data_IF_826474850847
#
_entry.id   IF_826474850847
#
_cell.length_a   1.000
_cell.length_b   1.000
_cell.length_c   1.000
_cell.angle_alpha   90.00
_cell.angle_beta   90.00
_cell.angle_gamma   90.00
#
_symmetry.space_group_name_H-M   'P 1'
#
loop_
_entity.id
_entity.type
_entity.pdbx_description
1 polymer ?
#
# COMPACT_ATOMS: atom_id res chain seq x y z
N UNK A 1 -34.80 45.41 -35.45
CA UNK A 1 -33.92 44.57 -35.70
C UNK A 1 -33.10 43.85 -35.26
N UNK A 2 -32.18 44.89 -34.34
CA UNK A 2 -30.76 44.49 -33.38
C UNK A 2 -31.42 43.62 -32.24
N UNK A 3 -32.40 43.70 -31.36
CA UNK A 3 -32.32 42.96 -30.53
C UNK A 3 -32.69 41.25 -30.68
N UNK A 4 -33.23 41.11 -31.60
CA UNK A 4 -33.54 39.64 -31.84
C UNK A 4 -32.25 38.79 -32.30
N UNK A 5 -31.63 39.68 -33.09
CA UNK A 5 -30.31 39.26 -33.41
C UNK A 5 -29.07 38.40 -32.52
N UNK A 6 -29.25 39.31 -31.80
CA UNK A 6 -28.54 38.85 -30.18
C UNK A 6 -28.83 38.04 -29.13
N UNK A 7 -30.57 37.81 -29.42
CA UNK A 7 -30.84 36.49 -28.85
C UNK A 7 -30.74 35.26 -29.51
N UNK A 8 -30.08 35.36 -30.80
CA UNK A 8 -30.11 33.84 -31.89
C UNK A 8 -28.66 33.48 -31.81
N UNK A 9 -27.20 34.42 -31.07
CA UNK A 9 -26.29 34.08 -31.72
C UNK A 9 -26.08 33.78 -29.71
N UNK A 10 -26.74 34.85 -28.66
CA UNK A 10 -26.32 34.35 -27.37
C UNK A 10 -27.24 32.30 -27.13
N UNK A 11 -27.63 31.88 -27.90
CA UNK A 11 -28.56 30.28 -27.77
C UNK A 11 -27.37 29.41 -28.98
N UNK A 12 -26.84 30.30 -29.49
CA UNK A 12 -25.65 29.24 -30.63
C UNK A 12 -24.69 29.58 -29.90
N UNK A 13 -23.83 30.14 -28.95
CA UNK A 13 -22.96 29.95 -27.85
C UNK A 13 -23.15 28.91 -26.58
N UNK A 14 -24.01 28.80 -26.16
CA UNK A 14 -24.76 27.51 -25.27
C UNK A 14 -24.55 26.49 -26.02
N UNK A 15 -24.66 26.26 -27.32
CA UNK A 15 -24.65 24.64 -27.43
C UNK A 15 -23.65 24.21 -28.13
N UNK A 16 -22.29 25.06 -27.86
CA UNK A 16 -21.16 24.41 -28.42
C UNK A 16 -20.30 23.44 -27.04
N UNK A 17 -20.66 24.28 -26.46
CA UNK A 17 -20.06 24.11 -25.39
C UNK A 17 -20.27 22.51 -24.56
N UNK A 18 -21.56 21.62 -25.17
CA UNK A 18 -21.98 20.13 -24.53
C UNK A 18 -20.77 19.49 -26.02
N UNK A 19 -19.70 19.59 -25.87
CA UNK A 19 -18.55 18.39 -26.42
C UNK A 19 -19.22 17.89 -25.58
N UNK A 20 -19.54 16.20 -25.41
CA UNK A 20 -19.18 15.52 -24.42
C UNK A 20 -17.67 15.49 -24.55
N UNK A 21 -17.50 14.80 -23.13
CA UNK A 21 -16.39 14.74 -22.06
C UNK A 21 -16.28 13.34 -22.25
N UNK A 22 -16.96 13.27 -23.30
CA UNK A 22 -17.32 11.18 -23.06
C UNK A 22 -15.82 11.02 -23.48
N UNK A 23 -14.87 10.01 -22.70
CA UNK A 23 -13.75 9.37 -22.64
C UNK A 23 -12.88 10.05 -23.30
N UNK A 24 -12.26 10.18 -23.14
CA UNK A 24 -10.74 10.01 -22.38
C UNK A 24 -10.65 9.51 -21.50
N UNK A 25 -11.25 8.40 -20.41
CA UNK A 25 -10.65 7.55 -19.62
C UNK A 25 -9.99 6.54 -20.89
N UNK A 26 -8.77 6.84 -20.88
CA UNK A 26 -7.54 5.93 -21.13
C UNK A 26 -7.78 5.07 -20.44
N UNK A 27 -8.95 4.50 -19.94
CA UNK A 27 -8.71 2.89 -19.53
C UNK A 27 -7.67 2.45 -20.07
N UNK A 28 -6.47 2.50 -18.88
CA UNK A 28 -5.39 1.78 -19.23
C UNK A 28 -6.50 0.28 -19.23
N UNK A 29 -6.51 -0.69 -20.43
CA UNK A 29 -6.61 -1.99 -20.13
C UNK A 29 -6.20 -2.41 -19.41
N UNK A 30 -5.87 -2.59 -17.90
CA UNK A 30 -4.94 -3.48 -17.73
C UNK A 30 -5.30 -4.70 -18.15
N UNK A 31 -4.57 -5.71 -18.96
CA UNK A 31 -4.66 -7.06 -19.18
C UNK A 31 -5.27 -7.96 -17.93
N UNK A 32 -6.42 -8.21 -18.37
CA UNK A 32 -7.16 -8.87 -17.34
C UNK A 32 -6.49 -9.81 -16.48
N UNK A 33 -5.16 -9.99 -16.83
CA UNK A 33 -3.86 -11.09 -16.33
C UNK A 33 -2.76 -10.42 -15.87
N UNK A 34 -2.71 -8.75 -15.65
CA UNK A 34 -1.92 -8.55 -15.23
C UNK A 34 -2.23 -8.32 -13.33
N UNK A 35 -0.80 -8.39 -12.67
CA UNK A 35 -1.18 -8.10 -11.20
C UNK A 35 -0.13 -7.03 -11.05
N UNK A 36 -0.45 -5.61 -10.84
CA UNK A 36 0.56 -4.47 -10.08
C UNK A 36 1.25 -5.03 -8.92
N UNK A 37 2.37 -4.88 -8.60
CA UNK A 37 2.87 -4.98 -7.24
C UNK A 37 3.47 -4.19 -7.02
N UNK A 38 3.19 -2.99 -5.93
CA UNK A 38 3.85 -2.07 -5.22
C UNK A 38 4.61 -2.04 -4.16
N UNK A 39 6.02 -1.68 -4.14
CA UNK A 39 6.50 -2.17 -3.24
C UNK A 39 8.27 -1.08 -3.12
N UNK A 40 9.25 -1.44 -2.02
CA UNK A 40 9.61 -0.27 -1.32
C UNK A 40 11.47 -0.93 -1.51
N UNK A 41 11.29 -2.00 -2.40
CA UNK A 41 12.82 -2.82 -2.60
C UNK A 41 13.46 -2.04 -3.43
N UNK A 42 13.95 -1.24 -3.32
CA UNK A 42 14.62 -0.18 -4.13
C UNK A 42 16.43 -0.23 -4.63
N UNK A 43 16.88 -0.69 -3.17
CA UNK A 43 18.17 -1.36 -3.27
C UNK A 43 18.23 -2.47 -2.87
N UNK A 44 19.40 -3.20 -3.29
CA UNK A 44 20.23 -4.39 -3.09
C UNK A 44 20.37 -4.79 -1.58
N UNK A 45 20.44 -5.78 -0.87
CA UNK A 45 19.56 -6.71 -1.20
C UNK A 45 17.93 -6.80 -1.12
N UNK A 46 17.57 -6.33 -1.03
CA UNK A 46 16.38 -6.42 -0.98
C UNK A 46 15.36 -6.77 -2.76
N UNK A 47 15.70 -5.50 -2.62
CA UNK A 47 15.45 -5.76 -4.54
C UNK A 47 15.82 -6.67 -4.95
N UNK A 48 16.88 -7.14 -4.96
CA UNK A 48 17.27 -8.66 -5.84
C UNK A 48 16.34 -9.75 -5.01
N UNK A 49 16.16 -9.80 -4.25
CA UNK A 49 15.17 -10.76 -3.85
C UNK A 49 14.06 -10.56 -4.26
N UNK A 50 13.49 -9.49 -4.21
CA UNK A 50 11.79 -9.49 -4.43
C UNK A 50 11.65 -9.16 -5.62
N UNK A 51 12.67 -8.66 -7.02
CA UNK A 51 12.82 -9.26 -8.31
C UNK A 51 12.90 -10.90 -8.32
N UNK A 52 13.58 -11.47 -7.36
CA UNK A 52 14.10 -12.68 -7.94
C UNK A 52 12.39 -13.61 -7.84
N UNK A 53 11.87 -13.24 -6.91
CA UNK A 53 10.63 -13.63 -6.44
C UNK A 53 9.49 -13.83 -7.72
N UNK A 54 9.55 -12.34 -8.29
CA UNK A 54 8.42 -12.17 -9.18
C UNK A 54 8.97 -12.41 -10.34
N UNK A 55 10.34 -12.97 -10.71
CA UNK A 55 10.68 -13.45 -12.25
C UNK A 55 10.67 -14.69 -12.13
N UNK A 56 10.66 -15.71 -10.76
CA UNK A 56 10.18 -16.63 -10.46
C UNK A 56 9.26 -17.12 -10.91
N UNK A 57 7.89 -16.23 -10.16
CA UNK A 57 7.06 -16.57 -10.48
C UNK A 57 6.63 -16.23 -12.21
N UNK A 58 6.75 -15.51 -12.18
CA UNK A 58 6.32 -15.08 -14.38
C UNK A 58 6.62 -16.26 -14.83
N UNK A 59 7.82 -17.07 -14.30
CA UNK A 59 8.47 -18.33 -15.34
C UNK A 59 7.59 -19.53 -15.00
N UNK A 60 7.44 -19.28 -13.58
CA UNK A 60 6.72 -20.98 -13.26
C UNK A 60 5.43 -21.10 -13.70
N UNK A 61 4.54 -20.05 -13.22
CA UNK A 61 3.24 -19.67 -13.16
C UNK A 61 2.48 -20.28 -13.75
N UNK A 62 1.35 -21.02 -13.73
CA UNK A 62 0.29 -22.11 -14.86
C UNK A 62 -1.00 -21.09 -14.46
N UNK A 63 -1.22 -19.97 -14.04
CA UNK A 63 -2.38 -19.30 -13.89
C UNK A 63 -2.43 -18.80 -15.04
N UNK A 64 -1.60 -18.40 -15.68
CA UNK A 64 -1.67 -16.91 -16.49
C UNK A 64 -1.78 -15.61 -16.96
N UNK A 65 -1.49 -15.28 -14.79
CA UNK A 65 -1.36 -14.07 -14.76
C UNK A 65 0.19 -13.71 -14.61
N UNK A 66 0.96 -12.56 -15.21
CA UNK A 66 1.46 -11.89 -14.47
C UNK A 66 1.70 -10.95 -13.73
N UNK A 67 2.80 -10.89 -12.75
CA UNK A 67 3.41 -9.43 -11.63
C UNK A 67 3.99 -8.86 -12.33
N UNK A 68 3.69 -7.61 -12.47
CA UNK A 68 4.35 -6.09 -12.83
C UNK A 68 4.49 -5.17 -11.59
N UNK A 69 6.36 -5.69 -11.48
CA UNK A 69 6.67 -4.94 -10.05
C UNK A 69 6.93 -3.61 -10.31
N UNK A 70 6.58 -2.59 -9.36
CA UNK A 70 7.15 -1.49 -9.38
C UNK A 70 7.28 -0.91 -7.85
N UNK A 71 9.12 -0.62 -7.87
CA UNK A 71 9.59 -0.19 -6.64
C UNK A 71 9.67 0.76 -6.55
N UNK A 72 9.24 1.62 -5.51
CA UNK A 72 9.74 3.09 -5.06
C UNK A 72 9.67 3.26 -3.93
N UNK A 73 10.79 4.53 -3.97
CA UNK A 73 11.47 5.07 -2.68
C UNK A 73 10.87 5.09 -1.56
N UNK A 74 10.82 4.90 -0.45
CA UNK A 74 10.04 4.78 0.52
C UNK A 74 9.34 5.90 0.91
N UNK A 75 9.82 7.52 0.95
CA UNK A 75 9.22 8.55 1.12
C UNK A 75 8.33 8.32 0.44
N UNK A 76 8.57 8.72 -0.95
CA UNK A 76 7.76 8.82 -2.33
C UNK A 76 6.57 7.76 -2.18
N UNK A 77 6.87 6.38 -1.46
CA UNK A 77 5.72 5.41 -1.71
C UNK A 77 4.40 5.78 -0.93
N UNK A 78 4.84 6.18 0.27
CA UNK A 78 3.44 5.97 1.24
C UNK A 78 2.39 7.12 0.58
N UNK A 79 2.72 8.49 0.03
CA UNK A 79 2.34 9.43 -0.77
C UNK A 79 1.64 9.03 -2.07
N UNK A 80 2.45 8.36 -2.59
CA UNK A 80 2.22 7.84 -4.24
C UNK A 80 0.68 7.05 -3.89
N UNK A 81 1.08 6.00 -2.25
CA UNK A 81 0.18 5.08 -2.36
C UNK A 81 -0.86 5.48 -1.82
N UNK A 82 -1.45 6.84 -0.58
CA UNK A 82 -2.43 7.28 -0.84
C UNK A 82 -3.39 7.93 -1.90
N UNK A 83 -2.23 8.32 -3.06
CA UNK A 83 -2.91 8.93 -3.90
C UNK A 83 -3.47 8.07 -4.62
N UNK A 84 -3.08 7.09 -5.30
CA UNK A 84 -3.69 5.81 -5.45
C UNK A 84 -4.67 4.99 -4.99
N UNK A 85 -4.91 5.28 -3.78
CA UNK A 85 -6.37 4.67 -3.40
C UNK A 85 -7.17 5.89 -3.28
N UNK A 86 -6.52 6.89 -3.42
CA UNK A 86 -7.65 8.26 -2.90
C UNK A 86 -8.18 8.06 -4.49
N UNK A 87 -7.71 7.96 -5.68
CA UNK A 87 -8.37 8.16 -6.96
C UNK A 87 -8.76 6.61 -7.83
N UNK A 88 -8.73 6.07 -6.96
CA UNK A 88 -9.07 4.46 -7.34
C UNK A 88 -8.67 3.52 -8.10
N UNK A 89 -7.32 4.29 -7.89
CA UNK A 89 -5.95 3.32 -9.10
C UNK A 89 -5.11 2.70 -8.02
N UNK A 90 -5.82 1.83 -6.93
CA UNK A 90 -5.07 1.18 -6.31
C UNK A 90 -4.36 0.02 -6.58
N UNK A 91 -3.22 -0.04 -6.74
CA UNK A 91 -2.20 -1.77 -7.15
C UNK A 91 -3.37 -2.86 -6.69
N UNK A 92 -2.87 -4.18 -7.13
CA UNK A 92 -3.66 -5.04 -6.13
C UNK A 92 -2.28 -5.83 -5.64
N UNK A 93 -1.45 -5.41 -5.68
CA UNK A 93 -0.75 -5.91 -5.05
C UNK A 93 0.33 -5.12 -4.05
N UNK A 94 0.60 -4.41 -3.03
CA UNK A 94 1.23 -3.38 -2.26
C UNK A 94 1.81 -3.96 -0.37
N UNK A 95 3.08 -3.47 -0.50
CA UNK A 95 3.29 -3.24 0.39
C UNK A 95 3.04 -2.28 2.11
N UNK A 96 2.67 -2.53 2.88
CA UNK A 96 2.45 -1.66 4.31
C UNK A 96 2.78 -2.13 5.05
N UNK A 97 2.46 -1.22 5.98
CA UNK A 97 2.99 -1.13 7.72
C UNK A 97 2.18 -1.85 8.57
N UNK A 98 2.27 -2.89 9.32
CA UNK A 98 1.64 -3.06 10.68
C UNK A 98 0.99 -2.22 11.49
N UNK A 99 -0.17 -2.40 11.86
CA UNK A 99 -0.03 -1.36 12.98
C UNK A 99 -1.57 -0.39 12.24
N UNK A 100 -0.90 0.90 12.35
CA UNK A 100 -1.90 2.28 12.15
C UNK A 100 -2.45 2.06 10.67
N UNK A 101 -1.66 2.42 9.96
CA UNK A 101 -1.27 2.53 8.58
C UNK A 101 -2.44 1.26 7.74
N UNK A 102 -1.77 -0.24 8.30
CA UNK A 102 -3.16 -1.22 7.61
C UNK A 102 -4.61 -1.22 7.72
N UNK A 103 -4.74 -0.54 9.55
CA UNK A 103 -5.97 -0.62 9.98
C UNK A 103 -6.67 0.35 8.93
N UNK A 104 -6.49 1.80 9.18
CA UNK A 104 -6.82 2.54 7.95
C UNK A 104 -7.51 1.96 6.54
N UNK A 105 -6.45 1.35 5.69
CA UNK A 105 -6.66 1.18 4.23
C UNK A 105 -7.54 -0.30 4.77
N UNK A 106 -7.59 -0.99 5.87
CA UNK A 106 -8.40 -2.26 5.76
C UNK A 106 -10.29 -1.43 6.21
N UNK A 107 -10.05 -0.77 6.95
CA UNK A 107 -11.39 0.08 7.09
C UNK A 107 -11.67 0.99 6.13
N UNK A 108 -11.10 1.59 5.47
CA UNK A 108 -11.21 1.90 3.86
C UNK A 108 -11.77 0.89 3.05
N UNK A 109 -11.73 -0.34 2.99
CA UNK A 109 -12.03 -1.19 1.85
C UNK A 109 -10.62 -0.68 1.11
N UNK A 110 -9.70 -0.73 1.18
CA UNK A 110 -8.60 -1.08 0.29
C UNK A 110 -7.48 -2.24 0.41
N UNK A 111 -8.01 -3.21 1.63
CA UNK A 111 -7.18 -4.52 1.64
C UNK A 111 -8.53 -5.38 1.64
N UNK A 112 -8.58 -6.45 1.34
CA UNK A 112 -9.35 -7.99 1.47
C UNK A 112 -8.75 -8.72 2.36
N UNK A 113 -9.96 -9.77 3.51
CA UNK A 113 -9.06 -10.93 4.32
C UNK A 113 -8.64 -11.32 3.27
N UNK A 114 -7.29 -12.27 3.75
CA UNK A 114 -7.01 -13.23 2.58
C UNK A 114 -7.10 -14.98 3.59
N UNK A 115 -7.86 -14.96 4.76
CA UNK A 115 -7.95 -16.47 5.34
C UNK A 115 -7.96 -17.92 4.48
N UNK A 116 -8.91 -17.57 3.92
CA UNK A 116 -9.34 -18.60 3.13
C UNK A 116 -7.69 -19.16 2.15
N UNK A 117 -7.13 -17.79 1.38
CA UNK A 117 -6.42 -18.13 0.66
C UNK A 117 -4.99 -18.72 1.62
N UNK A 118 -4.92 -18.00 2.97
CA UNK A 118 -3.67 -18.34 3.90
C UNK A 118 -4.28 -19.80 4.13
N UNK A 119 -5.40 -20.77 4.89
CA UNK A 119 -5.62 -21.64 4.75
C UNK A 119 -5.62 -23.03 4.05
N UNK A 120 -5.75 -22.39 2.53
CA UNK A 120 -5.11 -22.97 1.27
C UNK A 120 -4.12 -23.30 0.79
N UNK A 121 -2.97 -22.50 1.25
CA UNK A 121 -1.75 -22.43 1.22
C UNK A 121 -0.57 -23.22 2.02
N UNK A 122 0.42 -23.96 1.60
CA UNK A 122 1.68 -24.14 2.42
C UNK A 122 2.36 -23.69 2.93
N UNK A 123 2.09 -21.75 3.35
CA UNK A 123 2.56 -20.95 3.38
C UNK A 123 2.74 -20.67 5.05
N UNK A 124 1.26 -21.01 5.65
CA UNK A 124 0.57 -21.07 7.03
C UNK A 124 1.84 -21.28 7.79
N UNK A 125 2.00 -22.80 7.33
CA UNK A 125 2.61 -23.64 8.22
C UNK A 125 4.30 -22.90 8.42
N UNK A 126 4.40 -22.38 7.51
CA UNK A 126 6.10 -21.61 7.62
C UNK A 126 5.96 -20.59 8.02
N UNK A 127 5.10 -19.63 8.30
CA UNK A 127 5.35 -18.46 9.06
C UNK A 127 4.88 -18.40 10.43
N UNK A 128 5.79 -17.76 11.31
CA UNK A 128 5.61 -17.56 12.42
C UNK A 128 4.24 -16.67 13.32
N UNK A 129 3.27 -18.12 14.18
CA UNK A 129 2.14 -16.76 14.76
C UNK A 129 1.99 -15.33 14.97
N UNK A 130 3.61 -14.87 16.01
CA UNK A 130 3.36 -13.66 16.17
C UNK A 130 3.50 -12.81 14.70
N UNK A 131 3.72 -13.18 13.78
CA UNK A 131 4.32 -12.65 12.40
C UNK A 131 2.80 -12.60 11.65
N UNK A 132 2.11 -13.91 11.68
CA UNK A 132 0.89 -13.67 11.25
C UNK A 132 -0.22 -12.48 11.83
N UNK A 133 -0.08 -12.71 13.49
CA UNK A 133 -0.76 -11.58 13.71
C UNK A 133 -0.76 -9.99 13.78
N UNK A 134 0.12 -9.88 13.20
CA UNK A 134 0.97 -8.51 12.82
C UNK A 134 0.37 -8.23 11.34
N UNK A 135 0.09 -9.20 11.13
CA UNK A 135 -1.02 -9.10 9.49
C UNK A 135 -2.31 -8.96 9.93
N UNK A 136 -3.01 -8.97 10.65
CA UNK A 136 -4.33 -9.29 11.45
C UNK A 136 -4.93 -8.54 11.96
N UNK A 137 -6.18 -8.20 11.41
CA UNK A 137 -6.97 -6.86 12.06
C UNK A 137 -8.36 -7.57 12.74
N UNK A 138 -8.87 -7.02 13.48
CA UNK A 138 -10.26 -7.97 13.68
C UNK A 138 -10.57 -9.26 14.10
N UNK A 139 -9.76 -9.96 14.18
CA UNK A 139 -9.44 -11.72 14.00
C UNK A 139 -9.76 -12.30 12.58
N UNK A 140 -9.39 -11.12 11.29
CA UNK A 140 -8.77 -11.82 10.26
C UNK A 140 -7.49 -11.78 9.60
N UNK A 141 -6.94 -11.96 8.57
CA UNK A 141 -5.68 -11.98 8.11
C UNK A 141 -5.60 -10.95 6.67
N UNK A 142 -5.38 -9.81 6.60
CA UNK A 142 -4.91 -8.79 5.80
C UNK A 142 -4.08 -8.91 4.48
N UNK A 143 -2.50 -9.73 5.51
CA UNK A 143 -1.46 -9.48 5.09
C UNK A 143 -0.30 -10.58 5.30
N UNK A 144 0.69 -11.26 4.34
CA UNK A 144 1.43 -11.70 4.50
C UNK A 144 2.74 -10.95 4.88
N UNK A 145 2.93 -11.20 6.05
CA UNK A 145 4.53 -10.57 6.60
C UNK A 145 5.72 -11.35 5.39
N UNK A 146 6.85 -10.30 5.05
CA UNK A 146 7.57 -11.04 4.05
C UNK A 146 9.15 -10.18 4.88
N UNK A 147 9.25 -9.46 5.67
CA UNK A 147 9.86 -8.76 6.64
C UNK A 147 9.65 -8.70 8.08
N UNK A 148 10.42 -9.80 8.48
CA UNK A 148 10.13 -10.05 9.96
C UNK A 148 10.78 -9.28 11.11
N UNK A 149 11.64 -8.42 11.20
CA UNK A 149 12.47 -8.39 12.12
C UNK A 149 12.65 -7.01 12.28
N UNK A 150 11.94 -6.08 12.92
CA UNK A 150 11.54 -5.23 13.60
C UNK A 150 12.30 -5.24 15.19
N UNK A 151 13.04 -5.09 15.77
CA UNK A 151 13.12 -4.71 17.19
C UNK A 151 13.35 -3.19 17.68
N UNK A 152 12.37 -2.99 17.83
CA UNK A 152 12.28 -1.34 18.41
C UNK A 152 12.80 -1.89 20.24
N UNK A 153 13.87 -1.30 20.19
CA UNK A 153 14.79 -1.40 21.71
C UNK A 153 14.95 0.26 21.99
N UNK A 154 15.01 0.46 23.25
CA UNK A 154 15.71 1.78 24.02
C UNK A 154 17.22 1.60 24.35
N UNK A 155 17.52 2.06 23.58
CA UNK A 155 19.46 2.59 23.73
C UNK A 155 19.41 3.13 25.12
N UNK A 156 19.86 2.99 26.19
CA UNK A 156 20.83 3.81 27.08
C UNK A 156 21.90 3.83 27.20
N UNK A 157 22.28 5.26 27.71
CA UNK A 157 23.90 5.45 28.06
C UNK A 157 23.98 5.17 29.45
N UNK A 158 24.58 3.96 29.71
CA UNK A 158 24.86 3.29 31.10
C UNK A 158 25.46 4.30 32.12
N UNK A 159 26.11 5.04 31.84
CA UNK A 159 27.20 6.07 32.37
C UNK A 159 26.11 6.98 32.43
N UNK A 160 24.99 7.59 32.05
CA UNK A 160 24.08 8.74 32.59
C UNK A 160 22.97 8.10 33.14
N UNK A 161 22.62 6.61 33.46
CA UNK A 161 21.72 5.77 34.79
C UNK A 161 22.61 5.93 35.86
N UNK A 162 23.34 5.76 35.51
CA UNK A 162 24.08 5.71 36.98
C UNK A 162 24.17 6.55 37.76
N UNK A 163 24.67 8.12 37.03
CA UNK A 163 23.96 9.19 37.65
C UNK A 163 23.23 9.45 37.55
N UNK A 164 21.60 9.36 36.83
CA UNK A 164 20.62 9.14 37.27
C UNK A 164 20.23 8.93 38.79
N UNK A 165 21.02 7.43 38.93
CA UNK A 165 20.92 6.55 40.27
C UNK A 165 21.11 6.99 41.55
N UNK A 166 22.56 7.95 41.44
CA UNK A 166 23.21 8.79 42.09
C UNK A 166 22.61 10.05 42.86
N UNK A 167 21.79 10.55 41.39
CA UNK A 167 20.96 12.07 42.18
C UNK A 167 19.29 11.78 42.40
N UNK A 168 19.03 10.46 41.97
CA UNK A 168 17.59 10.96 42.42
C UNK A 168 17.07 10.00 43.69
N UNK A 169 17.36 10.13 44.76
CA UNK A 169 17.94 9.53 46.10
C UNK A 169 16.37 10.72 46.43
N UNK A 170 16.03 11.27 46.03
CA UNK A 170 15.04 12.86 46.61
C UNK A 170 13.93 13.16 45.85
N UNK A 171 13.73 11.81 45.44
CA UNK A 171 11.97 12.23 44.11
C UNK A 171 11.14 11.10 44.50
N UNK A 172 11.19 10.18 45.38
CA UNK A 172 10.33 9.19 45.92
C UNK A 172 8.74 8.94 47.00
N UNK A 173 8.84 10.57 47.63
CA UNK A 173 8.36 10.73 48.18
C UNK A 173 7.40 12.07 47.41
N UNK A 174 6.30 11.73 46.29
CA UNK A 174 5.24 12.74 46.87
C UNK A 174 4.24 11.92 45.33
#
# INVERSE_FOLDING_TARGET
>A
MKKRMCKIMALAMTAAMVVPMAAQTTAFAADDKEITYWNIAVESPDKDIVTAAVDKFNKETKSGYTVNQVAIQNDTYKEKLVIAMSSGECPDMYSSWSGGPMYEYIDSGFAQPIDDLLDQSDIKDKLLDAAIEQGSYNGHVYAIPYLNVSLAGIFYNTTLQLFHKKYRTGLSDV
#
